data_IF_112509469509
#
_entry.id   IF_112509469509
#
_cell.length_a   1.000
_cell.length_b   1.000
_cell.length_c   1.000
_cell.angle_alpha   90.00
_cell.angle_beta   90.00
_cell.angle_gamma   90.00
#
_symmetry.space_group_name_H-M   'P 1'
#
loop_
_entity.id
_entity.type
_entity.pdbx_description
1 polymer ?
#
# COMPACT_ATOMS: atom_id res chain seq x y z
N UNK A 1 1.57 25.39 12.80
CA UNK A 1 2.35 23.93 12.97
C UNK A 1 2.61 23.51 14.19
N UNK A 2 2.50 22.28 14.41
CA UNK A 2 2.45 21.84 15.92
C UNK A 2 3.67 21.17 16.01
N UNK A 3 4.40 21.80 17.09
CA UNK A 3 5.60 21.57 17.33
C UNK A 3 6.10 20.71 18.17
N UNK A 4 5.23 19.27 17.82
CA UNK A 4 5.65 18.25 18.17
C UNK A 4 6.47 17.58 17.84
N UNK A 5 8.28 16.94 18.27
CA UNK A 5 8.53 16.32 17.77
C UNK A 5 7.83 14.79 17.81
N UNK A 6 8.05 14.19 17.04
CA UNK A 6 7.77 12.61 17.29
C UNK A 6 8.68 12.28 18.27
N UNK A 7 7.74 11.00 18.90
CA UNK A 7 8.30 10.09 19.56
C UNK A 7 9.82 9.30 19.20
N UNK A 8 10.98 9.32 19.93
CA UNK A 8 11.92 8.56 19.33
C UNK A 8 11.42 6.83 18.78
N UNK A 9 10.70 6.51 19.61
CA UNK A 9 10.21 5.10 19.57
C UNK A 9 8.92 4.98 19.48
N UNK A 10 8.08 4.12 18.62
CA UNK A 10 6.62 3.80 19.18
C UNK A 10 6.44 2.61 18.45
N UNK A 11 5.24 1.73 19.05
CA UNK A 11 4.91 0.36 18.40
C UNK A 11 3.98 0.68 17.42
N UNK A 12 4.12 -0.06 16.45
CA UNK A 12 3.26 -0.56 15.65
C UNK A 12 2.21 -1.71 15.34
N UNK A 13 0.79 -1.54 15.38
CA UNK A 13 0.22 -2.70 15.28
C UNK A 13 -0.25 -2.85 13.86
N UNK A 14 -0.17 -3.95 13.78
CA UNK A 14 -0.37 -4.56 12.19
C UNK A 14 -1.59 -5.84 12.35
N UNK A 15 -2.74 -5.41 11.69
CA UNK A 15 -4.20 -6.31 11.86
C UNK A 15 -4.24 -7.67 10.78
N UNK A 16 -4.22 -8.25 11.09
CA UNK A 16 -4.76 -9.24 9.99
C UNK A 16 -5.81 -9.98 10.46
N UNK A 17 -6.86 -9.95 9.26
CA UNK A 17 -8.28 -10.82 9.68
C UNK A 17 -8.64 -10.90 8.55
N UNK A 18 -9.42 -12.47 8.43
CA UNK A 18 -10.17 -12.71 7.87
C UNK A 18 -11.77 -11.86 7.62
N UNK A 19 -12.10 -11.59 6.20
CA UNK A 19 -13.49 -11.28 5.91
C UNK A 19 -15.10 -12.19 5.96
N UNK A 20 -15.65 -11.55 6.85
CA UNK A 20 -17.18 -12.18 6.99
C UNK A 20 -17.97 -11.64 5.01
N UNK A 21 -19.08 -12.34 5.15
CA UNK A 21 -20.11 -11.71 4.19
C UNK A 21 -20.60 -10.61 4.63
N UNK A 22 -20.70 -10.29 6.05
CA UNK A 22 -21.62 -9.36 7.17
C UNK A 22 -20.35 -7.79 7.08
N UNK A 23 -20.84 -6.89 5.89
CA UNK A 23 -19.66 -5.48 6.41
C UNK A 23 -19.71 -4.90 7.82
N UNK A 24 -20.78 -5.12 8.60
CA UNK A 24 -21.11 -4.66 9.61
C UNK A 24 -20.34 -5.56 11.09
N UNK A 25 -20.62 -6.72 10.58
CA UNK A 25 -19.44 -7.60 11.20
C UNK A 25 -17.98 -6.90 11.37
N UNK A 26 -17.23 -7.56 10.05
CA UNK A 26 -16.15 -6.49 9.39
C UNK A 26 -15.50 -5.55 10.51
N UNK A 27 -16.66 -4.65 10.35
CA UNK A 27 -16.07 -2.93 11.08
C UNK A 27 -16.01 -3.31 12.61
N UNK A 28 -16.69 -4.04 13.00
CA UNK A 28 -17.22 -4.13 14.89
C UNK A 28 -15.96 -5.50 15.04
N UNK A 29 -15.62 -6.36 13.71
CA UNK A 29 -14.46 -7.36 14.35
C UNK A 29 -13.24 -6.01 14.07
N UNK A 30 -12.60 -5.13 13.06
CA UNK A 30 -11.90 -4.05 13.15
C UNK A 30 -11.64 -3.28 13.89
N UNK A 31 -12.70 -3.11 14.49
CA UNK A 31 -12.59 -1.86 15.58
C UNK A 31 -12.19 -2.30 17.14
N UNK A 32 -12.58 -4.26 17.35
CA UNK A 32 -11.99 -4.59 18.59
C UNK A 32 -10.40 -5.04 18.41
N UNK A 33 -9.94 -5.48 17.18
CA UNK A 33 -8.44 -5.37 16.37
C UNK A 33 -7.67 -4.18 17.06
N UNK A 34 -8.70 -3.28 16.83
CA UNK A 34 -7.78 -1.69 16.53
C UNK A 34 -7.80 -1.60 18.35
N UNK A 35 -8.36 -2.38 19.27
CA UNK A 35 -8.64 -1.59 20.59
C UNK A 35 -7.46 -3.06 20.88
N UNK A 36 -7.52 -4.13 20.51
CA UNK A 36 -6.34 -5.30 20.46
C UNK A 36 -4.97 -5.17 20.24
N UNK A 37 -4.76 -4.08 19.33
CA UNK A 37 -3.42 -4.01 18.87
C UNK A 37 -3.24 -2.93 20.18
N UNK A 38 -3.79 -1.54 19.97
CA UNK A 38 -3.59 -0.62 21.82
C UNK A 38 -2.96 -0.97 22.72
N UNK A 39 -4.17 -1.97 23.30
CA UNK A 39 -3.90 -3.29 24.47
C UNK A 39 -2.14 -3.78 24.60
N UNK A 40 -2.08 -4.55 23.87
CA UNK A 40 -0.29 -4.88 23.33
C UNK A 40 0.56 -3.36 23.50
N UNK A 41 -0.30 -2.28 23.60
CA UNK A 41 1.07 -0.72 23.33
C UNK A 41 1.53 -0.60 21.98
N UNK A 42 0.08 -0.58 21.20
CA UNK A 42 0.33 0.04 19.77
C UNK A 42 0.33 1.69 19.85
N UNK A 43 0.56 2.04 19.21
CA UNK A 43 0.18 3.89 19.04
C UNK A 43 -0.10 4.08 17.80
N UNK A 44 0.26 3.16 16.38
CA UNK A 44 -0.23 3.20 14.82
C UNK A 44 -0.60 2.16 14.57
N UNK A 45 -1.78 1.86 14.03
CA UNK A 45 -2.81 0.43 13.78
C UNK A 45 -3.04 0.59 12.51
N UNK A 46 -2.39 -0.15 11.62
CA UNK A 46 -2.97 -0.65 9.97
C UNK A 46 -4.18 -1.64 10.08
N UNK A 47 -5.03 -1.46 9.40
CA UNK A 47 -5.95 -2.76 8.53
C UNK A 47 -5.59 -3.31 7.54
N UNK A 48 -6.25 -3.90 6.87
CA UNK A 48 -6.27 -4.50 5.64
C UNK A 48 -6.84 -3.86 4.39
N UNK A 49 -5.91 -4.11 3.39
CA UNK A 49 -7.09 -3.20 2.30
C UNK A 49 -8.66 -3.50 2.19
N UNK A 50 -9.63 -2.71 2.08
CA UNK A 50 -10.93 -2.68 1.63
C UNK A 50 -11.25 -3.99 3.08
N UNK A 51 -11.73 -3.91 4.51
CA UNK A 51 -11.09 -4.75 5.41
C UNK A 51 -12.86 -5.15 5.88
N UNK A 52 -13.83 -3.79 5.08
CA UNK A 52 -15.42 -3.78 5.35
C UNK A 52 -16.44 -4.72 4.71
N UNK A 53 -15.30 -5.52 3.84
CA UNK A 53 -16.06 -6.39 3.20
C UNK A 53 -15.49 -7.93 2.77
N UNK A 54 -15.99 -8.95 1.97
CA UNK A 54 -15.12 -9.72 0.84
C UNK A 54 -14.53 -8.92 -0.11
N UNK A 55 -13.71 -9.42 -0.53
CA UNK A 55 -13.02 -9.20 -1.72
C UNK A 55 -13.85 -9.21 -3.07
N UNK A 56 -14.20 -8.07 -3.37
CA UNK A 56 -15.52 -8.01 -4.03
C UNK A 56 -15.23 -8.39 -5.52
N UNK A 57 -13.67 -7.52 -5.85
CA UNK A 57 -13.36 -7.36 -7.27
C UNK A 57 -12.85 -8.95 -7.39
N UNK A 58 -13.65 -10.00 -7.48
CA UNK A 58 -13.50 -11.41 -8.10
C UNK A 58 -14.24 -11.17 -9.09
N UNK A 59 -14.97 -10.36 -9.23
CA UNK A 59 -15.91 -10.21 -10.72
C UNK A 59 -16.64 -8.76 -10.53
N UNK A 60 -16.86 -8.98 -12.06
CA UNK A 60 -17.44 -7.28 -12.16
C UNK A 60 -19.28 -7.26 -12.25
N UNK A 61 -19.57 -6.37 -11.23
CA UNK A 61 -20.83 -6.76 -10.57
C UNK A 61 -21.63 -5.46 -10.16
N UNK A 62 -22.62 -4.61 -11.02
CA UNK A 62 -22.63 -3.07 -11.01
C UNK A 62 -23.45 -2.91 -9.17
N UNK A 63 -23.77 -4.28 -8.69
CA UNK A 63 -24.93 -3.87 -7.42
C UNK A 63 -23.84 -3.84 -6.19
N UNK A 64 -22.28 -4.72 -6.39
CA UNK A 64 -21.06 -4.28 -5.48
C UNK A 64 -21.10 -2.46 -4.86
N UNK A 65 -21.27 -1.67 -5.83
CA UNK A 65 -20.76 -0.59 -5.68
C UNK A 65 -21.47 0.29 -4.86
N UNK A 66 -22.95 -0.70 -4.05
CA UNK A 66 -23.21 -0.70 -3.15
C UNK A 66 -22.95 -0.53 -1.76
N UNK A 67 -21.76 -1.64 -1.52
CA UNK A 67 -20.29 -1.69 -0.30
C UNK A 67 -19.86 0.01 -0.57
N UNK A 68 -19.55 0.68 -1.01
CA UNK A 68 -18.95 2.10 -0.81
C UNK A 68 -19.77 3.07 -0.41
N UNK A 69 -18.78 3.86 0.93
CA UNK A 69 -18.81 4.46 1.78
C UNK A 69 -18.71 6.23 0.99
N UNK A 70 -19.05 7.44 1.79
CA UNK A 70 -18.48 8.32 1.79
C UNK A 70 -17.17 8.56 2.40
N UNK A 71 -16.14 9.37 2.21
CA UNK A 71 -15.44 9.67 3.37
C UNK A 71 -15.67 11.14 3.69
N UNK A 72 -15.37 11.85 5.01
CA UNK A 72 -16.12 10.65 6.07
C UNK A 72 -17.62 10.00 5.62
N UNK A 73 -17.68 8.82 6.89
CA UNK A 73 -18.41 7.92 6.39
C UNK A 73 -18.56 6.67 7.77
N UNK A 74 -19.46 5.60 7.86
CA UNK A 74 -19.10 4.71 8.77
C UNK A 74 -18.40 4.80 9.05
N UNK A 75 -17.47 3.58 8.30
CA UNK A 75 -16.31 3.28 8.62
C UNK A 75 -15.15 4.43 9.49
N UNK A 76 -14.67 5.45 8.67
CA UNK A 76 -14.18 6.15 8.95
C UNK A 76 -14.56 6.89 10.68
N UNK A 77 -15.86 7.12 10.75
CA UNK A 77 -16.40 7.74 11.79
C UNK A 77 -16.28 6.28 13.14
N UNK A 78 -16.68 5.21 13.07
CA UNK A 78 -16.37 4.07 13.85
C UNK A 78 -14.78 4.19 14.31
N UNK A 79 -13.85 4.08 13.14
CA UNK A 79 -12.44 3.89 13.44
C UNK A 79 -12.12 4.82 14.22
N UNK A 80 -12.41 6.31 13.92
CA UNK A 80 -12.22 7.26 14.39
C UNK A 80 -12.00 7.98 15.83
N UNK A 81 -13.78 7.07 16.25
CA UNK A 81 -14.25 6.71 17.86
C UNK A 81 -12.85 5.75 18.15
N UNK A 82 -12.60 4.96 18.01
CA UNK A 82 -11.84 3.76 18.05
C UNK A 82 -10.58 4.55 18.66
N UNK A 83 -9.88 5.17 17.40
CA UNK A 83 -8.23 5.90 17.53
C UNK A 83 -8.29 7.00 18.59
N UNK A 84 -9.67 7.66 19.16
CA UNK A 84 -9.86 8.54 19.85
C UNK A 84 -9.72 7.65 21.58
N UNK A 85 -10.08 7.30 21.38
CA UNK A 85 -10.71 5.95 22.93
C UNK A 85 -9.41 5.42 23.55
N UNK A 86 -8.65 4.77 22.15
CA UNK A 86 -7.51 4.09 22.46
C UNK A 86 -6.08 4.89 22.52
N UNK A 87 -6.17 6.47 21.97
CA UNK A 87 -4.91 7.15 21.90
C UNK A 87 -4.18 6.85 21.14
N UNK A 88 -4.69 5.84 19.22
CA UNK A 88 -3.81 5.74 18.66
C UNK A 88 -3.99 5.54 17.22
N UNK A 89 -2.79 5.94 16.42
CA UNK A 89 -3.24 6.16 14.78
C UNK A 89 -3.83 5.38 14.32
N UNK A 90 -4.45 5.51 13.33
CA UNK A 90 -5.50 4.12 12.19
C UNK A 90 -5.01 4.37 11.07
N UNK A 91 -4.90 3.85 10.07
CA UNK A 91 -4.75 3.31 8.87
C UNK A 91 -6.14 2.64 8.36
N UNK A 92 -7.18 3.20 7.91
CA UNK A 92 -8.50 3.06 7.62
C UNK A 92 -8.88 3.03 5.84
N UNK A 93 -8.20 1.34 5.15
CA UNK A 93 -8.63 1.56 3.85
C UNK A 93 -10.34 1.17 3.72
N UNK A 94 -10.86 2.11 2.70
CA UNK A 94 -11.93 1.78 2.39
C UNK A 94 -12.50 2.26 1.01
N UNK A 95 -13.42 1.29 1.02
CA UNK A 95 -14.14 1.76 -0.96
C UNK A 95 -14.75 3.17 -0.78
N UNK A 96 -14.27 3.83 -1.13
CA UNK A 96 -14.77 5.64 -1.33
C UNK A 96 -15.77 5.56 -2.23
N UNK A 97 -16.72 5.88 -2.34
CA UNK A 97 -17.46 7.02 -2.90
C UNK A 97 -17.55 7.97 -2.86
N UNK A 98 -16.80 8.95 -3.83
CA UNK A 98 -16.29 10.37 -3.71
C UNK A 98 -17.52 11.18 -4.67
N UNK A 99 -18.30 10.08 -5.34
CA UNK A 99 -19.59 11.48 -6.29
C UNK A 99 -20.29 10.02 -6.81
N UNK A 100 -21.41 10.28 -7.22
CA UNK A 100 -22.10 9.20 -8.32
C UNK A 100 -21.71 8.59 -9.02
N UNK A 101 -20.91 7.60 -9.18
CA UNK A 101 -20.40 6.76 -10.53
C UNK A 101 -18.80 7.40 -10.33
N UNK A 102 -18.64 8.10 -9.18
CA UNK A 102 -16.97 7.81 -8.99
C UNK A 102 -16.39 7.66 -7.66
N UNK A 103 -15.54 6.61 -7.91
CA UNK A 103 -14.97 5.83 -6.86
C UNK A 103 -14.05 5.45 -6.93
N UNK A 104 -13.24 5.19 -5.59
CA UNK A 104 -11.72 5.18 -5.30
C UNK A 104 -11.37 4.10 -4.06
N UNK A 105 -10.48 3.46 -4.49
CA UNK A 105 -10.09 2.51 -3.26
C UNK A 105 -8.72 3.63 -2.39
N UNK A 106 -9.27 3.64 -1.05
CA UNK A 106 -8.34 4.80 -0.56
C UNK A 106 -8.11 3.86 0.89
N UNK A 107 -6.92 4.95 1.47
CA UNK A 107 -6.77 4.29 2.50
C UNK A 107 -6.96 6.13 3.68
N UNK A 108 -7.91 6.10 4.21
CA UNK A 108 -7.71 7.10 5.32
C UNK A 108 -6.97 7.30 6.39
N UNK A 109 -6.28 8.48 6.99
CA UNK A 109 -5.52 8.34 7.87
C UNK A 109 -6.29 8.98 9.22
N UNK A 110 -6.28 8.55 10.17
CA UNK A 110 -7.37 8.84 11.50
C UNK A 110 -6.19 8.82 12.43
N UNK A 111 -5.89 10.63 13.01
CA UNK A 111 -4.49 10.52 13.82
C UNK A 111 -5.39 10.19 15.35
N UNK A 112 -4.25 9.99 16.85
CA UNK A 112 -4.82 9.31 17.70
C UNK A 112 -5.68 10.23 18.49
N UNK A 113 -6.54 11.57 18.33
CA UNK A 113 -7.52 12.35 18.82
C UNK A 113 -8.80 11.72 17.87
N UNK A 114 -8.61 11.27 17.11
CA UNK A 114 -10.35 10.79 16.42
C UNK A 114 -10.30 11.80 14.88
N UNK A 115 -9.76 12.55 15.08
CA UNK A 115 -9.53 13.25 13.48
C UNK A 115 -8.61 12.92 12.17
N UNK A 116 -9.87 12.76 11.38
CA UNK A 116 -9.29 12.88 9.75
C UNK A 116 -8.36 13.31 9.47
N UNK A 117 -7.01 13.46 8.87
CA UNK A 117 -5.55 14.00 8.98
C UNK A 117 -5.69 13.63 7.15
N UNK A 118 -5.96 12.65 6.38
CA UNK A 118 -6.56 12.99 4.74
C UNK A 118 -6.72 11.30 4.46
N UNK A 119 -6.58 11.67 3.19
CA UNK A 119 -7.00 10.12 2.32
C UNK A 119 -5.36 10.05 1.66
N UNK A 120 -5.19 9.25 1.18
CA UNK A 120 -4.35 8.40 -0.13
C UNK A 120 -5.20 7.75 -1.06
N UNK A 121 -5.48 7.51 -2.06
CA UNK A 121 -6.31 7.16 -3.35
C UNK A 121 -5.00 5.86 -4.06
N UNK A 122 -5.39 5.29 -3.85
CA UNK A 122 -4.63 3.87 -4.74
C UNK A 122 -4.25 4.29 -6.12
N UNK A 123 -2.99 4.92 -6.16
CA UNK A 123 -2.40 5.30 -7.45
C UNK A 123 -2.07 3.96 -8.97
N UNK A 124 -2.13 2.82 -8.23
CA UNK A 124 -1.82 1.76 -9.91
C UNK A 124 -3.20 0.63 -9.18
N UNK A 125 -4.13 0.53 -10.24
CA UNK A 125 -5.16 -0.15 -10.13
C UNK A 125 -5.12 -1.40 -10.86
N UNK A 126 -4.98 -2.52 -10.34
CA UNK A 126 -4.94 -3.54 -11.33
C UNK A 126 -6.33 -4.29 -12.13
N UNK A 127 -5.79 -4.95 -13.26
CA UNK A 127 -7.05 -5.49 -13.91
C UNK A 127 -6.45 -6.91 -14.37
N UNK A 128 -5.87 -8.27 -13.31
CA UNK A 128 -5.96 -9.36 -13.55
C UNK A 128 -7.16 -10.64 -13.01
N UNK A 129 -7.59 -11.87 -14.15
CA UNK A 129 -8.28 -12.62 -13.36
C UNK A 129 -8.64 -12.95 -11.79
N UNK A 130 -9.74 -12.43 -11.27
CA UNK A 130 -10.17 -12.23 -10.13
C UNK A 130 -9.48 -11.14 -9.31
N UNK A 131 -9.21 -10.16 -9.86
CA UNK A 131 -8.81 -8.55 -9.60
C UNK A 131 -9.05 -7.51 -10.47
N UNK A 132 -10.81 -7.79 -10.93
CA UNK A 132 -11.08 -6.42 -11.88
C UNK A 132 -11.11 -4.83 -11.06
N UNK A 133 -10.21 -4.43 -10.10
CA UNK A 133 -10.58 -3.20 -9.64
C UNK A 133 -10.61 -1.96 -10.54
N UNK A 134 -10.10 -2.35 -11.80
CA UNK A 134 -10.40 -1.37 -12.45
C UNK A 134 -12.37 -1.02 -13.33
N UNK A 135 -12.79 -1.95 -13.36
CA UNK A 135 -14.14 -2.01 -13.39
C UNK A 135 -14.69 -1.10 -12.14
N UNK A 136 -14.22 -1.02 -11.09
CA UNK A 136 -14.96 -0.06 -9.61
C UNK A 136 -14.33 0.75 -9.30
N UNK A 137 -12.85 1.20 -9.68
CA UNK A 137 -11.84 2.55 -8.93
C UNK A 137 -11.60 3.03 -10.45
N UNK A 138 -11.58 4.44 -10.07
CA UNK A 138 -10.86 5.40 -10.65
C UNK A 138 -9.30 5.59 -9.98
N UNK A 139 -8.23 5.55 -11.19
CA UNK A 139 -6.64 5.66 -10.25
C UNK A 139 -6.77 6.78 -9.87
N UNK A 140 -5.75 6.90 -8.41
CA UNK A 140 -5.90 7.73 -7.66
C UNK A 140 -5.24 9.53 -8.20
N UNK A 141 -5.89 10.16 -7.47
CA UNK A 141 -5.37 11.72 -8.55
C UNK A 141 -5.21 12.28 -6.74
N UNK A 142 -4.81 12.32 -5.78
CA UNK A 142 -3.96 12.80 -5.03
C UNK A 142 -2.32 13.27 -4.89
N UNK A 143 -1.78 11.99 -5.50
CA UNK A 143 -0.63 12.01 -5.77
C UNK A 143 0.08 10.88 -4.39
N UNK A 144 1.49 10.52 -4.69
CA UNK A 144 2.15 9.86 -3.20
C UNK A 144 2.17 11.02 -2.39
N UNK A 145 1.40 10.82 -1.37
CA UNK A 145 1.20 11.52 -0.18
C UNK A 145 1.88 11.04 1.63
N UNK A 146 2.70 11.94 1.84
CA UNK A 146 2.92 11.83 3.48
C UNK A 146 1.73 12.22 4.57
N UNK A 147 1.73 11.63 6.02
CA UNK A 147 0.84 12.74 6.68
C UNK A 147 1.69 12.83 7.83
N UNK A 148 1.43 13.82 8.68
CA UNK A 148 1.83 14.49 9.76
C UNK A 148 0.65 13.61 10.93
N UNK A 149 1.34 12.84 11.85
CA UNK A 149 0.63 12.50 13.27
C UNK A 149 1.28 12.76 14.39
N UNK A 150 0.48 12.06 15.56
CA UNK A 150 0.75 11.69 16.49
C UNK A 150 2.24 11.13 16.80
N UNK A 151 2.46 9.85 15.72
CA UNK A 151 3.51 9.08 15.66
C UNK A 151 4.44 9.67 14.66
N UNK A 152 4.68 11.08 14.17
CA UNK A 152 5.05 11.22 12.97
C UNK A 152 4.71 11.27 11.91
N UNK A 153 5.70 11.44 10.88
CA UNK A 153 5.54 11.42 9.32
C UNK A 153 5.20 9.94 8.74
N UNK A 154 4.09 9.58 8.50
CA UNK A 154 3.95 8.09 7.33
C UNK A 154 3.48 7.96 6.23
N UNK A 155 3.70 7.35 5.62
CA UNK A 155 3.04 7.10 3.80
C UNK A 155 2.03 6.29 4.16
N UNK A 156 1.34 5.80 3.26
CA UNK A 156 0.20 4.86 3.04
C UNK A 156 -0.11 5.23 1.48
N UNK A 157 0.53 3.92 0.89
CA UNK A 157 0.17 3.26 -0.43
C UNK A 157 -0.87 2.01 -0.27
N UNK A 158 -0.99 1.68 -1.48
CA UNK A 158 -2.33 0.33 -0.94
C UNK A 158 -2.75 -1.29 -2.39
N UNK A 159 -1.94 -2.15 -2.03
CA UNK A 159 -1.89 -2.93 -2.49
C UNK A 159 -0.99 -2.88 -3.52
N UNK A 160 -1.83 -3.09 -4.51
CA UNK A 160 -0.66 -3.25 -5.95
C UNK A 160 0.20 -2.03 -6.26
N UNK A 161 0.26 -0.88 -5.35
CA UNK A 161 1.46 -0.23 -5.32
C UNK A 161 2.72 -0.24 -4.85
N UNK A 162 2.43 -1.56 -4.49
CA UNK A 162 3.71 -2.52 -3.49
C UNK A 162 4.84 -2.73 -4.26
N UNK A 163 4.06 -2.63 -5.64
CA UNK A 163 5.06 -3.39 -7.42
C UNK A 163 5.94 -2.50 -7.71
N UNK A 164 5.62 -1.63 -7.33
CA UNK A 164 6.31 0.39 -8.02
C UNK A 164 7.20 0.95 -7.39
N UNK A 165 8.84 0.75 -6.76
CA UNK A 165 9.50 1.20 -6.78
C UNK A 165 9.54 2.61 -6.54
N UNK A 166 8.58 3.55 -7.81
CA UNK A 166 8.69 4.41 -7.95
C UNK A 166 7.31 5.41 -6.62
N UNK A 167 6.29 4.62 -6.16
CA UNK A 167 5.96 5.37 -5.49
C UNK A 167 6.17 5.13 -4.10
N UNK A 168 7.07 3.88 -3.61
CA UNK A 168 7.43 3.71 -2.28
C UNK A 168 8.77 5.21 -2.44
N UNK A 169 9.31 5.36 -3.48
CA UNK A 169 10.59 6.68 -3.46
C UNK A 169 9.83 7.85 -3.38
N UNK A 170 8.84 8.22 -4.04
CA UNK A 170 7.94 9.66 -3.50
C UNK A 170 8.22 9.74 -2.65
N UNK A 171 7.04 8.53 -1.76
CA UNK A 171 7.01 9.13 -0.62
C UNK A 171 7.84 9.30 0.43
N UNK A 172 8.73 8.50 0.07
CA UNK A 172 10.06 8.37 1.16
C UNK A 172 10.90 9.55 0.90
N UNK A 173 10.49 10.34 -0.05
CA UNK A 173 11.53 11.58 -0.50
C UNK A 173 10.68 12.39 0.64
N UNK A 174 9.27 12.12 0.56
CA UNK A 174 8.07 13.68 1.36
C UNK A 174 8.43 13.50 2.83
N UNK A 175 9.70 12.68 3.05
CA UNK A 175 10.02 12.35 4.61
C UNK A 175 9.20 11.11 5.25
N UNK A 176 8.56 10.51 4.98
CA UNK A 176 8.15 9.52 5.81
C UNK A 176 8.82 8.35 6.46
N UNK A 177 8.51 7.88 7.53
CA UNK A 177 9.58 7.39 8.02
C UNK A 177 8.87 5.84 8.46
N UNK A 178 7.88 5.83 8.05
CA UNK A 178 7.10 4.20 7.80
C UNK A 178 6.81 4.24 6.21
N UNK A 179 6.80 3.26 5.33
CA UNK A 179 5.41 3.52 4.24
C UNK A 179 4.48 1.83 5.01
N UNK A 180 2.75 2.07 4.66
CA UNK A 180 2.21 1.27 5.30
C UNK A 180 2.08 0.62 3.71
N UNK A 181 1.17 -0.38 3.66
CA UNK A 181 0.70 -1.04 2.03
C UNK A 181 -0.59 -1.80 2.88
N UNK A 182 -1.76 -1.53 3.47
CA UNK A 182 -2.98 -2.21 3.56
C UNK A 182 -2.96 -3.19 2.15
N UNK A 183 -3.31 -4.50 2.29
CA UNK A 183 -3.26 -5.38 1.20
C UNK A 183 -4.42 -6.73 1.05
N UNK A 184 -4.67 -6.96 0.14
CA UNK A 184 -5.52 -8.14 -0.42
C UNK A 184 -4.40 -8.89 -1.60
N UNK A 185 -4.07 -9.63 -1.44
CA UNK A 185 -3.49 -10.83 -2.10
C UNK A 185 -3.27 -11.91 -1.82
N UNK A 186 -3.35 -12.98 -2.62
CA UNK A 186 -3.26 -14.22 -2.57
C UNK A 186 -3.11 -14.92 -3.35
N UNK A 187 -2.88 -16.36 -3.42
CA UNK A 187 -2.93 -17.29 -4.29
C UNK A 187 -4.23 -17.75 -5.32
N UNK A 188 -4.50 -17.58 -6.24
CA UNK A 188 -5.26 -18.80 -6.99
C UNK A 188 -4.99 -19.95 -6.94
N UNK A 189 -5.95 -20.75 -6.08
CA UNK A 189 -5.89 -22.16 -5.62
C UNK A 189 -5.10 -22.97 -6.53
N UNK A 190 -5.90 -22.83 -7.85
CA UNK A 190 -5.40 -23.54 -8.99
C UNK A 190 -3.72 -23.69 -9.07
N UNK A 191 -2.80 -22.34 -8.68
CA UNK A 191 -1.88 -21.89 -8.98
C UNK A 191 -0.41 -22.27 -7.83
N UNK A 192 -1.49 -21.95 -6.33
CA UNK A 192 -0.55 -22.54 -5.40
C UNK A 192 0.37 -23.20 -5.82
N UNK A 193 0.44 -24.84 -6.21
CA UNK A 193 1.46 -25.42 -6.01
C UNK A 193 2.57 -25.56 -6.76
N UNK A 194 2.37 -24.77 -7.96
CA UNK A 194 3.63 -24.61 -9.11
C UNK A 194 4.29 -23.01 -8.47
N UNK A 195 3.46 -22.05 -8.04
CA UNK A 195 3.65 -20.97 -8.04
C UNK A 195 3.82 -20.09 -6.60
N UNK A 196 3.01 -20.75 -6.00
CA UNK A 196 2.73 -20.02 -4.64
C UNK A 196 4.06 -19.50 -3.66
N UNK A 197 4.75 -20.34 -3.79
CA UNK A 197 6.39 -20.21 -2.47
C UNK A 197 7.21 -19.01 -3.35
N UNK A 198 7.01 -18.84 -4.63
CA UNK A 198 7.76 -17.89 -5.29
C UNK A 198 6.88 -16.37 -5.71
N UNK A 199 5.10 -17.02 -5.66
CA UNK A 199 4.71 -15.40 -5.53
C UNK A 199 4.55 -14.68 -4.25
N UNK A 200 5.00 -15.53 -2.91
CA UNK A 200 4.82 -15.05 -1.92
C UNK A 200 6.49 -14.93 -1.65
N UNK A 201 7.65 -14.98 -2.06
CA UNK A 201 8.79 -14.94 -2.02
C UNK A 201 9.09 -13.14 -2.91
N UNK A 202 8.44 -13.07 -3.72
CA UNK A 202 8.73 -11.92 -4.48
C UNK A 202 7.90 -11.10 -3.54
N UNK A 203 6.49 -11.10 -3.49
CA UNK A 203 6.27 -9.96 -2.65
C UNK A 203 6.67 -9.62 -1.27
N UNK A 204 7.25 -10.36 -0.85
CA UNK A 204 8.17 -9.90 0.06
C UNK A 204 9.21 -9.52 -0.32
N UNK A 205 9.93 -9.58 -1.09
CA UNK A 205 11.51 -9.42 -1.35
C UNK A 205 11.38 -7.90 -2.11
N UNK A 206 10.30 -7.42 -3.04
CA UNK A 206 9.63 -6.39 -3.15
C UNK A 206 9.81 -4.93 -2.09
N UNK A 207 9.06 -5.56 -1.25
CA UNK A 207 8.29 -4.66 -0.03
C UNK A 207 9.84 -4.75 0.65
N UNK A 208 10.63 -5.45 1.00
CA UNK A 208 12.03 -5.45 1.99
C UNK A 208 12.90 -4.20 0.98
N UNK A 209 12.85 -4.85 -0.64
CA UNK A 209 13.92 -3.56 -1.39
C UNK A 209 13.48 -2.27 -1.06
N UNK A 210 12.11 -1.84 -1.15
CA UNK A 210 11.91 -0.16 -0.60
C UNK A 210 12.46 -0.19 0.32
N UNK A 211 12.22 -0.95 1.65
CA UNK A 211 12.78 -0.30 3.17
C UNK A 211 14.65 -0.38 2.85
N UNK A 212 14.86 -1.28 2.33
CA UNK A 212 16.64 -0.67 1.77
C UNK A 212 16.84 0.56 1.13
N UNK A 213 16.17 0.34 -0.24
CA UNK A 213 16.55 1.40 -1.06
C UNK A 213 16.40 3.05 -0.58
N UNK A 214 15.24 3.33 0.50
CA UNK A 214 14.82 4.24 1.42
C UNK A 214 14.81 4.89 2.74
N UNK A 215 15.89 3.58 3.22
CA UNK A 215 16.01 3.28 4.86
C UNK A 215 15.14 4.22 5.44
N UNK A 216 13.68 3.34 5.09
CA UNK A 216 12.56 3.49 6.18
C UNK A 216 11.82 2.07 6.65
N UNK A 217 11.14 2.35 7.23
CA UNK A 217 10.41 1.01 7.73
C UNK A 217 8.99 0.66 6.67
N UNK A 218 8.80 -0.63 6.52
CA UNK A 218 7.63 -1.01 5.44
C UNK A 218 6.96 -1.95 6.11
N UNK A 219 5.60 -1.54 5.84
CA UNK A 219 4.98 -2.23 7.18
C UNK A 219 3.84 -2.73 5.99
N UNK A 220 3.93 -3.98 5.42
CA UNK A 220 3.01 -4.53 4.57
C UNK A 220 2.03 -5.49 5.70
N UNK A 221 0.23 -5.53 5.49
CA UNK A 221 -0.80 -5.71 5.94
C UNK A 221 -1.97 -6.38 4.70
N UNK A 222 -1.85 -7.66 5.27
CA UNK A 222 -3.04 -8.45 4.40
C UNK A 222 -4.23 -9.15 5.21
N UNK A 223 -5.30 -9.02 4.63
CA UNK A 223 -6.09 -9.89 4.96
C UNK A 223 -5.41 -11.63 5.01
N UNK A 224 -6.57 -12.31 5.61
CA UNK A 224 -6.26 -14.01 5.41
C UNK A 224 -7.70 -14.85 5.31
N UNK A 225 -7.36 -15.97 4.97
CA UNK A 225 -8.86 -16.77 4.62
C UNK A 225 -8.78 -16.88 2.74
N UNK A 226 -9.98 -18.13 3.13
CA UNK A 226 -10.29 -18.22 1.25
C UNK A 226 -11.28 -17.40 1.38
N UNK A 227 -11.50 -16.54 0.64
CA UNK A 227 -12.80 -15.88 -0.48
C UNK A 227 -13.44 -16.44 -1.59
N UNK A 228 -14.71 -16.75 -1.75
CA UNK A 228 -15.39 -16.92 -3.21
C UNK A 228 -16.44 -15.92 -3.82
N UNK A 229 -16.41 -15.54 -4.77
CA UNK A 229 -17.32 -14.75 -5.88
C UNK A 229 -18.82 -15.20 -5.87
N UNK A 230 -18.55 -16.49 -5.32
CA UNK A 230 -19.84 -17.91 -5.28
C UNK A 230 -19.19 -19.19 -5.17
N UNK A 231 -20.35 -20.13 -5.33
CA UNK A 231 -20.25 -21.14 -4.85
C UNK A 231 -18.92 -22.42 -5.69
N UNK A 232 -19.10 -22.04 -6.97
CA UNK A 232 -18.75 -22.87 -8.20
C UNK A 232 -17.41 -22.22 -8.50
N UNK A 233 -16.97 -20.88 -7.96
CA UNK A 233 -15.96 -20.65 -8.34
C UNK A 233 -14.01 -21.05 -7.22
N UNK A 234 -12.79 -20.67 -7.85
CA UNK A 234 -12.07 -21.25 -7.17
C UNK A 234 -11.85 -20.17 -5.89
N UNK A 235 -11.76 -19.14 -6.31
CA UNK A 235 -11.51 -17.83 -5.00
C UNK A 235 -10.59 -17.47 -4.96
N UNK A 236 -10.11 -16.56 -4.52
CA UNK A 236 -8.83 -16.63 -3.84
C UNK A 236 -8.07 -16.93 -2.57
N UNK A 237 -7.31 -17.72 -1.99
CA UNK A 237 -6.84 -17.69 -0.98
C UNK A 237 -5.60 -16.84 -0.39
N UNK A 238 -5.94 -15.66 0.73
CA UNK A 238 -5.58 -14.97 1.15
C UNK A 238 -4.00 -15.63 1.49
N UNK A 239 -2.94 -15.21 1.32
CA UNK A 239 -1.52 -15.25 2.02
C UNK A 239 -1.52 -15.77 3.82
N UNK A 240 -2.03 -14.26 4.33
CA UNK A 240 -2.02 -13.60 5.28
C UNK A 240 -0.44 -13.02 5.10
N UNK A 241 0.22 -13.49 6.06
CA UNK A 241 2.24 -13.47 6.19
C UNK A 241 2.75 -11.45 6.57
N UNK A 242 1.04 -10.83 6.90
CA UNK A 242 1.49 -9.60 7.29
C UNK A 242 2.99 -9.27 7.38
N UNK A 243 3.74 -8.38 7.59
CA UNK A 243 5.37 -8.33 7.79
C UNK A 243 5.29 -6.91 8.18
N UNK A 244 6.65 -6.73 9.20
CA UNK A 244 7.22 -5.28 8.99
C UNK A 244 8.41 -5.43 8.69
N UNK A 245 9.24 -4.63 7.86
CA UNK A 245 10.55 -4.60 7.78
C UNK A 245 11.24 -3.62 8.16
N UNK A 246 12.78 -3.58 8.99
CA UNK A 246 13.44 -2.81 9.49
C UNK A 246 14.41 -1.82 8.05
N UNK A 247 14.37 -0.57 8.79
CA UNK A 247 15.30 -0.13 7.43
C UNK A 247 16.24 -0.42 6.53
N UNK A 248 17.15 -1.77 7.15
CA UNK A 248 17.63 -2.78 6.67
C UNK A 248 17.26 -3.73 5.79
N UNK A 249 15.97 -3.75 5.21
CA UNK A 249 15.05 -4.55 4.99
C UNK A 249 15.01 -6.41 5.56
N UNK A 250 15.46 -6.43 7.05
CA UNK A 250 15.14 -7.30 7.76
C UNK A 250 13.81 -7.54 8.88
N UNK A 251 12.92 -8.47 8.21
CA UNK A 251 11.71 -8.76 8.64
C UNK A 251 11.69 -9.08 9.70
N UNK A 252 11.40 -8.14 10.82
CA UNK A 252 11.55 -7.91 12.71
C UNK A 252 10.17 -8.37 13.02
N UNK A 253 8.95 -8.42 12.45
CA UNK A 253 7.67 -9.09 12.78
C UNK A 253 6.94 -9.76 11.38
N UNK A 254 6.28 -10.67 12.15
CA UNK A 254 5.30 -11.48 10.68
C UNK A 254 4.19 -12.08 11.33
N UNK A 255 3.37 -11.90 10.68
CA UNK A 255 2.40 -12.96 11.29
C UNK A 255 2.09 -14.10 10.23
N UNK A 256 1.25 -14.70 10.93
CA UNK A 256 1.09 -16.14 10.36
C UNK A 256 0.21 -16.19 9.16
N UNK A 257 0.49 -16.95 7.79
CA UNK A 257 0.33 -17.50 7.20
C UNK A 257 -1.53 -17.76 6.74
N UNK A 258 -2.11 -18.13 8.02
CA UNK A 258 -3.35 -18.95 7.72
C UNK A 258 -4.15 -18.60 8.44
N UNK A 259 -4.48 -17.47 9.44
CA UNK A 259 -5.30 -17.46 10.28
C UNK A 259 -5.03 -15.88 10.78
N UNK A 260 -6.21 -15.09 11.73
CA UNK A 260 -6.36 -13.73 12.01
C UNK A 260 -5.25 -13.92 13.14
N UNK A 261 -4.28 -12.29 13.03
CA UNK A 261 -3.47 -11.93 14.04
C UNK A 261 -3.43 -10.54 13.85
N UNK A 262 -3.22 -10.62 15.49
CA UNK A 262 -2.55 -8.61 15.50
C UNK A 262 -1.43 -8.50 16.17
N UNK A 263 -0.45 -8.39 15.56
CA UNK A 263 1.25 -8.26 15.26
C UNK A 263 1.58 -7.20 15.58
N UNK A 264 2.17 -6.68 17.01
CA UNK A 264 2.87 -5.54 17.79
C UNK A 264 4.61 -5.70 17.40
N UNK A 265 5.05 -4.44 16.73
CA UNK A 265 6.74 -4.56 17.25
C UNK A 265 7.02 -2.45 17.40
N UNK A 266 8.19 -2.76 17.98
CA UNK A 266 8.70 -1.17 18.24
C UNK A 266 9.25 -0.59 16.27
N UNK A 267 8.76 0.33 16.38
CA UNK A 267 9.66 1.37 15.11
C UNK A 267 10.59 1.94 16.19
N UNK A 268 11.60 2.20 16.00
CA UNK A 268 12.61 3.61 16.16
C UNK A 268 13.42 4.12 15.09
N UNK A 269 12.99 5.31 15.29
CA UNK A 269 13.53 6.14 14.35
C UNK A 269 15.08 6.62 14.08
N UNK A 270 15.81 6.32 15.51
CA UNK A 270 17.02 6.03 15.46
C UNK A 270 17.71 5.29 14.19
N UNK A 271 17.05 4.13 14.03
CA UNK A 271 17.39 3.04 13.04
C UNK A 271 17.10 3.47 11.44
N UNK A 272 16.56 4.54 11.18
CA UNK A 272 16.47 5.37 10.01
C UNK A 272 17.71 6.04 9.83
N UNK A 273 18.66 6.91 10.93
CA UNK A 273 19.55 7.68 10.59
C UNK A 273 20.66 6.98 10.68
N UNK A 274 20.83 5.95 11.27
CA UNK A 274 21.60 4.79 11.37
C UNK A 274 21.84 4.18 10.02
N UNK A 275 20.82 3.83 9.41
CA UNK A 275 20.72 2.92 8.17
C UNK A 275 21.66 3.69 7.04
N UNK A 276 20.34 5.25 6.82
CA UNK A 276 20.68 6.41 5.98
C UNK A 276 22.44 7.03 5.93
N UNK A 277 23.31 6.60 7.15
CA UNK A 277 24.18 7.19 7.37
C UNK A 277 25.56 5.76 7.52
N UNK A 278 25.30 4.97 7.18
CA UNK A 278 25.54 3.42 7.03
C UNK A 278 25.51 3.44 5.45
N UNK A 279 24.29 3.25 5.14
CA UNK A 279 24.24 3.22 4.11
C UNK A 279 23.72 3.87 3.00
N UNK A 280 24.01 5.10 2.25
CA UNK A 280 23.76 6.69 1.98
C UNK A 280 23.48 6.51 0.81
N UNK A 281 22.61 5.57 0.35
CA UNK A 281 21.43 5.41 -1.19
C UNK A 281 20.81 6.72 -1.30
N UNK A 282 20.51 7.59 -0.63
CA UNK A 282 19.51 8.30 -0.61
C UNK A 282 20.53 10.00 -1.17
N UNK A 283 21.50 10.04 -0.16
CA UNK A 283 22.46 10.61 -0.50
C UNK A 283 23.39 10.59 -1.91
N UNK A 284 23.46 9.50 -2.18
CA UNK A 284 24.11 8.94 -3.10
C UNK A 284 23.32 9.03 -5.09
N UNK A 285 22.17 9.30 -4.99
CA UNK A 285 20.96 9.22 -5.94
C UNK A 285 21.55 10.17 -6.92
N UNK A 286 21.75 10.02 -8.53
CA UNK A 286 22.09 10.18 -9.95
C UNK A 286 20.66 11.44 -10.10
N UNK A 287 20.12 12.15 -9.67
CA UNK A 287 18.78 13.10 -9.55
C UNK A 287 19.43 13.27 -10.98
N UNK A 288 20.30 13.68 -12.03
CA UNK A 288 20.78 13.83 -12.74
C UNK A 288 20.39 13.40 -14.19
N UNK A 289 20.38 11.79 -13.86
CA UNK A 289 20.20 10.78 -14.82
C UNK A 289 18.84 10.23 -14.80
N UNK A 290 18.17 10.36 -14.15
CA UNK A 290 16.72 10.16 -13.82
C UNK A 290 15.70 10.36 -14.44
N UNK A 291 15.66 11.43 -15.61
CA UNK A 291 14.45 11.84 -16.26
C UNK A 291 13.82 10.30 -17.13
N UNK A 292 14.22 9.70 -17.39
CA UNK A 292 13.36 8.96 -17.96
C UNK A 292 12.47 7.75 -17.79
N UNK A 293 12.82 7.95 -16.18
CA UNK A 293 11.64 7.39 -14.92
C UNK A 293 10.19 7.70 -15.37
N UNK A 294 9.81 9.12 -16.36
CA UNK A 294 8.62 9.68 -16.43
C UNK A 294 8.33 8.87 -17.57
N UNK A 295 9.20 7.98 -18.15
CA UNK A 295 8.45 7.32 -19.80
C UNK A 295 8.27 6.15 -19.45
N UNK A 296 7.16 5.92 -20.42
CA UNK A 296 6.97 4.17 -20.13
C UNK A 296 8.18 3.57 -20.62
N UNK A 297 9.06 3.78 -21.64
CA UNK A 297 9.49 3.08 -22.09
C UNK A 297 10.81 3.76 -23.15
N UNK A 298 11.68 3.69 -22.74
CA UNK A 298 13.18 4.55 -23.36
C UNK A 298 13.29 4.01 -24.93
N UNK A 299 13.02 4.39 -26.36
CA UNK A 299 13.16 4.48 -27.30
C UNK A 299 14.79 4.44 -27.50
N UNK A 300 14.77 3.90 -28.54
CA UNK A 300 16.30 4.50 -28.90
C UNK A 300 16.37 5.53 -30.09
N UNK A 301 16.83 6.92 -29.61
CA UNK A 301 16.89 7.86 -30.46
C UNK A 301 17.17 7.60 -32.07
N UNK A 302 16.76 7.69 -32.83
CA UNK A 302 16.48 7.66 -34.13
C UNK A 302 17.70 7.98 -34.31
N UNK A 303 18.59 7.18 -35.25
CA UNK A 303 19.85 6.90 -35.22
C UNK A 303 19.06 8.21 -36.35
N UNK A 304 20.55 9.18 -36.08
CA UNK A 304 20.56 10.80 -37.26
C UNK A 304 21.12 9.89 -38.59
N UNK A 305 19.98 9.87 -39.45
CA UNK A 305 19.87 9.41 -40.97
C UNK A 305 20.75 10.70 -41.28
N UNK A 306 21.99 9.64 -41.71
CA UNK A 306 22.97 11.12 -42.13
C UNK A 306 22.48 11.66 -43.12
N UNK A 307 22.05 12.79 -43.83
CA UNK A 307 21.73 13.65 -44.60
C UNK A 307 23.13 13.59 -45.51
N UNK A 308 23.97 12.49 -45.80
CA UNK A 308 24.45 12.55 -46.72
C UNK A 308 24.36 13.01 -48.28
N UNK A 309 24.23 14.56 -48.93
CA UNK A 309 24.04 15.15 -49.97
C UNK A 309 24.20 14.04 -50.81
N UNK A 310 23.43 13.61 -52.02
CA UNK A 310 23.51 12.94 -52.98
C UNK A 310 24.71 13.81 -53.86
N UNK A 311 25.91 12.69 -54.00
CA UNK A 311 26.49 13.60 -55.26
C UNK A 311 25.76 13.84 -56.61
N UNK A 312 26.00 15.38 -57.35
CA UNK A 312 25.15 15.31 -58.07
C UNK A 312 26.22 14.73 -58.91
N UNK A 313 25.68 13.90 -59.97
CA UNK A 313 26.40 13.25 -61.25
C UNK A 313 26.85 14.46 -62.28
N UNK A 314 28.03 14.93 -62.31
CA UNK A 314 28.00 15.79 -63.68
C UNK A 314 27.86 15.11 -64.87
N UNK A 315 26.69 14.98 -65.29
CA UNK A 315 26.85 15.16 -66.96
C UNK A 315 27.76 16.15 -67.79
N UNK A 316 28.94 15.22 -68.17
CA UNK A 316 29.95 16.05 -69.40
C UNK A 316 28.87 15.72 -70.26
N UNK A 317 29.24 16.51 -71.20
CA UNK A 317 28.63 16.35 -72.57
C UNK A 317 30.06 16.42 -73.02
N UNK A 318 30.42 15.18 -74.20
CA UNK A 318 30.66 15.71 -75.44
C UNK A 318 30.52 14.10 -76.26
#
# INVERSE_FOLDING_TARGET
MNDRQPPATYTIGLVQMAMSPDPDQNLRTAVAKVGEAAAAGARLVCLPELFRSQYFAQREDAALFDLAEPVPGPSTEALGRAAKQAGVVVIAPVFERRAPGLYHNSAAVIDADGSLVGLYRKMHVPDDPAYYEKFYFAPGDLGFRVFDTRVGRIGTLVCWDQWYPEGARLTALQGAHILLYPTAIGWHPVEKATHGAAQLDAWQTIQRSHAIANGVYVAAVNRVGHERPNATADGIEFWGSSFLADPFGAVVAQAPADRDAVVVHEVNLARIEEARRGWPFLRDRRIDAYAGLSKRFLDEAPSAISNQPSAKTRNSDR
#
